data_IF_435681949173
#
_entry.id   IF_435681949173
#
_cell.length_a   1.000
_cell.length_b   1.000
_cell.length_c   1.000
_cell.angle_alpha   90.00
_cell.angle_beta   90.00
_cell.angle_gamma   90.00
#
_symmetry.space_group_name_H-M   'P 1'
#
loop_
_entity.id
_entity.type
_entity.pdbx_description
1 polymer ?
#
# COMPACT_ATOMS: atom_id res chain seq x y z
N UNK A 1 -12.42 -12.30 14.18
CA UNK A 1 -10.52 -12.07 13.82
C UNK A 1 -10.52 -10.80 14.61
N UNK A 2 -9.38 -10.44 15.04
CA UNK A 2 -8.74 -9.03 15.44
C UNK A 2 -7.52 -9.03 14.59
N UNK A 3 -7.46 -7.70 13.52
CA UNK A 3 -6.24 -7.47 12.90
C UNK A 3 -5.51 -6.10 12.87
N UNK A 4 -4.33 -6.47 13.52
CA UNK A 4 -3.37 -5.48 13.36
C UNK A 4 -2.79 -4.88 11.83
N UNK A 5 -2.96 -3.85 11.54
CA UNK A 5 -1.89 -3.83 9.88
C UNK A 5 -1.57 -2.24 10.20
N UNK A 6 -0.22 -2.31 9.63
CA UNK A 6 0.69 -1.28 9.20
C UNK A 6 1.40 -1.05 7.74
N UNK A 7 1.29 0.03 7.33
CA UNK A 7 1.42 0.91 6.37
C UNK A 7 2.55 2.06 6.09
N UNK A 8 3.29 1.90 5.32
CA UNK A 8 4.83 2.51 5.54
C UNK A 8 5.61 2.49 3.98
N UNK A 9 4.83 2.07 2.87
CA UNK A 9 5.54 1.83 1.71
C UNK A 9 5.51 3.62 0.59
N UNK A 10 4.86 4.59 1.43
CA UNK A 10 5.17 5.61 0.84
C UNK A 10 5.39 7.04 1.81
N UNK A 11 4.90 7.85 1.36
CA UNK A 11 5.03 9.19 2.73
C UNK A 11 4.52 8.94 3.87
N UNK A 12 3.02 8.39 3.85
CA UNK A 12 2.26 8.05 4.90
C UNK A 12 2.35 7.19 5.91
N UNK A 13 2.93 7.03 7.34
CA UNK A 13 2.80 5.93 8.42
C UNK A 13 1.30 5.96 8.89
N UNK A 14 0.98 4.74 8.42
CA UNK A 14 -0.47 4.64 9.30
C UNK A 14 -0.54 3.15 9.77
N UNK A 15 -1.56 3.12 11.30
CA UNK A 15 -1.74 1.54 11.53
C UNK A 15 -3.24 1.76 12.03
N UNK A 16 -3.42 0.55 11.93
CA UNK A 16 -5.07 0.12 12.06
C UNK A 16 -5.12 -0.92 13.12
N UNK A 17 -6.24 -1.10 13.64
CA UNK A 17 -7.19 -2.26 13.95
C UNK A 17 -8.14 -2.52 13.68
N UNK A 18 -8.32 -3.73 13.30
CA UNK A 18 -10.11 -3.92 12.26
C UNK A 18 -10.54 -5.37 13.49
N UNK A 19 -11.49 -5.23 13.59
CA UNK A 19 -12.36 -6.45 14.20
C UNK A 19 -13.12 -6.76 13.09
N UNK A 20 -13.35 -7.66 12.30
CA UNK A 20 -14.37 -8.74 11.38
C UNK A 20 -14.96 -7.94 10.80
N UNK A 21 -13.90 -7.23 9.98
CA UNK A 21 -14.50 -5.89 8.76
C UNK A 21 -14.95 -4.42 9.52
N UNK A 22 -14.60 -4.64 10.38
CA UNK A 22 -15.19 -3.39 11.22
C UNK A 22 -13.47 -2.67 12.00
N UNK A 23 -12.93 -1.15 11.18
CA UNK A 23 -12.38 -0.48 11.60
C UNK A 23 -12.57 -0.15 13.13
N UNK A 24 -11.66 -0.64 14.16
CA UNK A 24 -11.77 -0.25 15.56
C UNK A 24 -10.75 1.09 16.12
N UNK A 25 -9.92 1.04 15.53
CA UNK A 25 -8.69 2.20 15.44
C UNK A 25 -8.18 2.40 14.02
N UNK A 26 -7.87 3.80 13.60
CA UNK A 26 -6.87 3.94 12.83
C UNK A 26 -6.26 5.53 12.90
N UNK A 27 -5.07 5.07 12.78
CA UNK A 27 -3.85 6.78 13.08
C UNK A 27 -3.33 6.90 11.70
N UNK A 28 -3.34 7.77 11.71
CA UNK A 28 -2.21 8.20 9.91
C UNK A 28 -1.69 9.50 10.35
N UNK A 29 -0.25 9.32 9.40
CA UNK A 29 0.46 10.48 9.90
C UNK A 29 1.14 10.90 8.55
N UNK A 30 1.24 12.00 8.08
CA UNK A 30 2.45 12.70 6.73
C UNK A 30 2.64 13.64 7.31
N UNK A 31 3.87 13.66 8.07
CA UNK A 31 4.65 15.09 8.98
C UNK A 31 6.39 14.94 8.63
N UNK A 32 6.33 14.36 8.13
CA UNK A 32 7.89 14.30 7.31
C UNK A 32 8.90 13.08 8.33
N UNK A 33 8.27 12.75 9.85
CA UNK A 33 9.36 12.06 10.52
C UNK A 33 9.66 10.68 9.75
N UNK A 34 10.64 9.80 10.13
CA UNK A 34 10.73 8.65 9.52
C UNK A 34 9.52 7.53 9.98
N UNK A 35 9.49 6.37 8.98
CA UNK A 35 8.66 5.46 9.49
C UNK A 35 8.88 4.51 10.68
N UNK A 36 10.62 4.54 11.25
CA UNK A 36 10.85 3.89 12.15
C UNK A 36 10.78 4.85 13.56
N UNK A 37 10.37 5.96 13.08
CA UNK A 37 10.37 6.77 14.66
C UNK A 37 8.64 6.56 14.62
N UNK A 38 7.77 6.65 13.90
CA UNK A 38 6.48 6.92 14.03
C UNK A 38 5.39 5.00 14.58
N UNK A 39 5.90 4.00 13.46
CA UNK A 39 4.75 3.22 13.36
C UNK A 39 4.89 2.17 14.56
N UNK A 40 5.99 2.38 15.75
CA UNK A 40 5.68 1.48 16.87
C UNK A 40 4.88 2.18 17.65
N UNK A 41 5.28 3.68 18.14
CA UNK A 41 4.42 4.49 19.00
C UNK A 41 2.92 4.62 18.29
N UNK A 42 2.60 4.37 17.36
CA UNK A 42 0.93 4.60 16.49
C UNK A 42 0.76 3.02 17.30
N UNK A 43 1.22 2.15 16.63
CA UNK A 43 0.78 0.69 17.40
C UNK A 43 0.65 0.33 18.80
N UNK A 44 1.40 1.01 19.59
CA UNK A 44 0.84 0.77 20.83
C UNK A 44 -0.49 1.74 21.24
N UNK A 45 -0.43 3.06 20.70
CA UNK A 45 -1.47 3.91 21.00
C UNK A 45 -2.50 3.40 20.54
N UNK A 46 -2.35 2.72 19.69
CA UNK A 46 -3.80 1.44 19.20
C UNK A 46 -4.37 0.54 19.99
N UNK A 47 -3.24 -0.37 20.23
CA UNK A 47 -3.56 -1.18 20.98
C UNK A 47 -4.37 -0.67 22.94
N UNK A 48 -3.82 0.27 23.14
CA UNK A 48 -3.66 1.05 24.45
C UNK A 48 -5.36 1.61 24.06
N UNK A 49 -5.57 2.10 22.84
CA UNK A 49 -7.04 2.68 23.06
C UNK A 49 -8.34 1.36 22.69
N UNK A 50 -7.45 0.58 21.95
CA UNK A 50 -8.63 -0.29 21.67
C UNK A 50 -8.81 -0.80 22.77
N UNK A 51 -8.14 -1.10 24.21
CA UNK A 51 -7.71 -2.25 25.20
C UNK A 51 -7.37 -3.47 25.06
N UNK A 52 -6.32 -3.79 23.75
CA UNK A 52 -6.07 -4.79 23.46
C UNK A 52 -4.69 -4.91 23.08
N UNK A 53 -3.69 -5.86 23.46
CA UNK A 53 -2.87 -6.98 23.54
C UNK A 53 -2.41 -7.18 22.25
N UNK A 54 -1.08 -7.42 22.02
CA UNK A 54 -0.65 -8.77 21.14
C UNK A 54 -1.14 -10.16 21.16
N UNK A 55 -1.37 -10.81 21.99
CA UNK A 55 -2.33 -11.92 22.93
C UNK A 55 -3.41 -12.13 22.24
N UNK A 56 -3.81 -10.74 22.07
CA UNK A 56 -5.55 -10.39 21.41
C UNK A 56 -5.97 -10.83 19.72
N UNK A 57 -4.71 -10.65 19.50
CA UNK A 57 -4.71 -10.57 17.89
C UNK A 57 -4.16 -12.04 17.17
N UNK A 58 -5.66 -12.12 16.24
CA UNK A 58 -5.80 -13.10 15.05
C UNK A 58 -4.66 -13.22 14.24
N UNK A 59 -4.55 -12.16 13.54
CA UNK A 59 -3.98 -11.91 12.51
C UNK A 59 -3.36 -10.48 12.52
N UNK A 60 -1.87 -10.62 11.55
CA UNK A 60 -1.02 -9.74 11.41
C UNK A 60 -1.29 -9.38 9.71
N UNK A 61 -1.01 -7.39 10.02
CA UNK A 61 -0.59 -7.28 8.59
C UNK A 61 0.08 -6.22 8.01
N UNK A 62 0.77 -6.33 6.99
CA UNK A 62 1.54 -4.83 6.30
C UNK A 62 1.21 -4.78 4.63
N UNK A 63 1.30 -4.14 3.92
CA UNK A 63 1.60 -3.60 2.83
C UNK A 63 2.92 -4.23 2.47
N UNK A 64 2.84 -5.18 1.41
CA UNK A 64 4.35 -5.44 0.72
C UNK A 64 4.95 -4.72 -0.41
N UNK A 65 4.39 -3.72 -0.69
CA UNK A 65 4.88 -3.48 -2.00
C UNK A 65 3.73 -3.06 -2.66
N UNK A 66 4.28 -2.85 -3.84
CA UNK A 66 5.46 -2.02 -4.61
C UNK A 66 5.21 -0.31 -3.71
N UNK A 67 6.73 0.25 -3.34
CA UNK A 67 6.46 1.50 -2.79
C UNK A 67 7.97 1.66 -2.14
N UNK A 68 8.39 2.34 -1.35
CA UNK A 68 9.50 2.88 -0.30
C UNK A 68 10.28 1.23 -0.32
N UNK A 69 11.56 1.03 -0.37
CA UNK A 69 12.21 -0.50 -0.63
C UNK A 69 12.22 -0.08 1.16
N UNK A 70 12.73 1.02 1.43
CA UNK A 70 12.92 0.89 3.57
C UNK A 70 11.98 0.76 3.91
N UNK A 71 10.67 1.61 3.83
CA UNK A 71 9.33 1.96 4.41
C UNK A 71 8.80 0.27 4.22
N UNK A 72 8.74 -0.48 3.23
CA UNK A 72 8.10 -2.24 3.07
C UNK A 72 8.89 -3.22 4.57
N UNK A 73 9.86 -2.65 4.38
CA UNK A 73 11.18 -3.26 5.36
C UNK A 73 10.63 -3.18 6.86
N UNK A 74 10.14 -1.82 7.41
CA UNK A 74 10.07 -1.81 8.24
C UNK A 74 9.13 -2.19 8.77
N UNK A 75 8.02 -1.88 8.21
CA UNK A 75 6.39 -2.86 8.66
C UNK A 75 6.58 -4.05 8.43
N UNK A 76 7.21 -4.67 7.56
CA UNK A 76 7.37 -6.48 7.29
C UNK A 76 8.31 -6.89 8.56
N UNK A 77 9.30 -5.90 9.26
CA UNK A 77 10.17 -6.52 10.13
C UNK A 77 9.51 -6.19 11.82
N UNK A 78 8.12 -5.30 11.53
CA UNK A 78 7.50 -4.93 12.95
C UNK A 78 6.45 -6.30 13.34
N UNK A 79 5.91 -6.25 11.63
CA UNK A 79 5.19 -7.55 11.87
C UNK A 79 5.46 -8.72 12.73
N UNK A 80 6.82 -9.33 12.03
CA UNK A 80 7.64 -10.44 12.68
C UNK A 80 7.57 -10.33 13.86
N UNK A 81 8.03 -9.10 14.33
CA UNK A 81 8.51 -8.79 15.94
C UNK A 81 7.26 -9.33 17.08
N UNK A 82 6.09 -8.53 16.03
CA UNK A 82 4.74 -8.72 16.93
C UNK A 82 4.69 -10.25 17.50
N UNK A 83 4.95 -11.02 15.87
CA UNK A 83 4.43 -12.70 16.31
C UNK A 83 5.48 -13.38 16.66
N UNK A 84 6.88 -12.81 17.39
CA UNK A 84 7.69 -13.47 18.10
C UNK A 84 7.76 -14.10 18.71
N UNK A 85 7.41 -14.97 19.36
CA UNK A 85 7.25 -16.38 20.04
C UNK A 85 5.53 -16.82 20.48
N UNK A 86 4.79 -16.31 19.17
CA UNK A 86 3.71 -16.19 19.13
C UNK A 86 3.19 -17.22 17.78
N UNK A 87 2.68 -17.82 17.60
CA UNK A 87 1.88 -18.32 16.13
C UNK A 87 0.65 -17.49 15.32
N UNK A 88 1.06 -16.14 15.41
CA UNK A 88 0.19 -15.12 14.61
C UNK A 88 0.10 -15.12 13.42
N UNK A 89 -0.85 -15.95 12.81
CA UNK A 89 -0.32 -15.82 11.15
C UNK A 89 -0.59 -14.38 10.50
N UNK A 90 0.30 -14.00 9.26
CA UNK A 90 0.52 -12.43 8.70
C UNK A 90 0.04 -12.70 7.11
N UNK A 91 -0.69 -11.35 6.42
CA UNK A 91 -1.04 -11.65 5.13
C UNK A 91 -0.34 -10.10 4.64
N UNK A 92 0.51 -10.75 3.56
CA UNK A 92 0.91 -9.37 2.63
C UNK A 92 0.09 -8.21 1.77
N UNK A 93 -0.17 -7.50 1.67
CA UNK A 93 -1.35 -6.74 1.04
C UNK A 93 -0.48 -6.11 -0.07
N UNK A 94 -0.57 -6.36 -1.72
CA UNK A 94 -0.16 -5.17 -2.49
C UNK A 94 -0.98 -3.53 -1.79
N UNK A 95 0.29 -2.53 -2.11
CA UNK A 95 -0.41 -1.31 -1.75
C UNK A 95 -0.94 -0.51 -2.49
N UNK A 96 -1.24 -1.29 -4.17
CA UNK A 96 -2.07 -0.79 -4.80
C UNK A 96 -3.10 -1.11 -4.49
N UNK A 97 -3.10 -2.86 -4.20
CA UNK A 97 -4.59 -2.98 -3.93
C UNK A 97 -5.45 -2.50 -2.90
N UNK A 98 -4.56 -2.08 -1.30
CA UNK A 98 -4.61 -1.30 -0.40
C UNK A 98 -5.38 0.32 -0.51
N UNK A 99 -4.66 0.98 -1.71
CA UNK A 99 -4.89 1.98 -2.24
C UNK A 99 -6.42 1.86 -3.19
N UNK A 100 -6.67 1.21 -4.00
CA UNK A 100 -8.29 0.63 -4.48
C UNK A 100 -9.32 0.81 -3.52
N UNK A 101 -8.53 -0.01 -2.35
CA UNK A 101 -9.93 -0.12 -1.45
C UNK A 101 -10.12 1.08 -1.07
N UNK A 102 -9.45 1.93 -1.04
CA UNK A 102 -9.67 3.46 -0.01
C UNK A 102 -10.93 4.24 -0.91
N UNK A 103 -11.34 3.56 -2.35
CA UNK A 103 -12.11 4.09 -2.93
C UNK A 103 -13.66 3.54 -2.92
N UNK A 104 -13.59 2.60 -1.87
CA UNK A 104 -15.18 1.93 -1.75
C UNK A 104 -15.77 2.88 -0.77
N UNK A 105 -17.33 3.03 -1.20
CA UNK A 105 -18.06 1.86 -2.00
C UNK A 105 -18.27 2.98 -3.12
N UNK A 106 -17.18 3.81 -4.13
CA UNK A 106 -17.52 4.63 -5.56
C UNK A 106 -17.63 3.21 -6.18
N UNK A 107 -18.21 3.49 -7.85
CA UNK A 107 -18.14 2.61 -8.91
C UNK A 107 -17.37 3.52 -10.01
N UNK A 108 -16.56 2.58 -10.69
CA UNK A 108 -15.62 3.46 -11.69
C UNK A 108 -14.73 2.34 -12.01
N UNK A 109 -13.33 2.54 -12.42
CA UNK A 109 -12.00 2.41 -12.70
C UNK A 109 -11.14 3.11 -11.52
N UNK A 110 -10.60 2.16 -10.95
CA UNK A 110 -9.95 2.94 -9.52
C UNK A 110 -8.07 2.58 -9.98
N UNK A 111 -7.43 3.61 -10.32
CA UNK A 111 -6.04 3.57 -10.89
C UNK A 111 -5.32 4.10 -9.48
N UNK A 112 -4.63 3.26 -8.84
CA UNK A 112 -3.47 3.23 -7.83
C UNK A 112 -2.71 4.07 -8.77
N UNK A 113 -2.16 5.24 -8.31
CA UNK A 113 -0.52 5.95 -8.34
C UNK A 113 0.74 6.27 -7.85
N UNK A 114 1.37 5.33 -7.77
CA UNK A 114 2.64 6.28 -6.92
C UNK A 114 3.73 5.89 -7.48
N UNK A 115 4.30 7.32 -7.07
CA UNK A 115 5.39 7.99 -7.67
C UNK A 115 7.12 6.35 -7.50
N UNK A 116 7.26 5.98 -9.34
CA UNK A 116 8.07 5.32 -9.30
C UNK A 116 9.71 5.38 -9.98
N UNK A 117 9.38 7.00 -9.80
CA UNK A 117 10.75 7.98 -10.04
C UNK A 117 10.73 8.03 -11.69
N UNK A 118 11.32 8.86 -12.66
CA UNK A 118 11.91 8.81 -13.97
C UNK A 118 10.90 8.66 -14.64
N UNK A 119 9.76 9.72 -14.12
CA UNK A 119 8.68 9.96 -15.21
C UNK A 119 7.92 8.29 -15.14
N UNK A 120 7.87 7.47 -14.41
CA UNK A 120 7.22 6.04 -14.38
C UNK A 120 6.35 6.11 -12.93
N UNK A 121 5.43 5.04 -13.27
CA UNK A 121 4.42 4.96 -12.05
C UNK A 121 4.47 3.98 -11.75
N UNK A 122 4.27 3.21 -10.17
CA UNK A 122 3.36 1.63 -9.77
C UNK A 122 2.20 2.27 -9.75
N UNK A 123 1.46 1.35 -10.51
CA UNK A 123 0.07 1.40 -10.99
C UNK A 123 -0.48 -0.26 -11.26
N UNK A 124 -1.60 -0.36 -11.11
CA UNK A 124 -2.38 -2.00 -11.88
C UNK A 124 -4.22 -1.09 -11.91
N UNK A 125 -4.76 -1.69 -12.15
CA UNK A 125 -6.25 -1.13 -12.51
C UNK A 125 -7.03 -2.04 -11.94
N UNK A 126 -8.64 -1.40 -11.35
CA UNK A 126 -8.94 -2.18 -10.73
C UNK A 126 -10.93 -1.96 -11.38
N UNK A 127 -11.71 -2.29 -11.06
CA UNK A 127 -13.02 -2.32 -11.43
C UNK A 127 -13.84 -2.06 -9.95
N UNK A 128 -14.50 -1.68 -9.62
CA UNK A 128 -15.71 -1.35 -8.62
C UNK A 128 -17.08 -1.30 -9.54
N UNK A 129 -17.89 -1.56 -8.62
CA UNK A 129 -19.74 -1.54 -8.86
C UNK A 129 -20.08 -1.05 -7.85
N UNK A 130 -19.30 -0.77 -6.58
CA UNK A 130 -19.72 0.39 -5.13
C UNK A 130 -19.27 -1.24 -3.84
N UNK A 131 -19.34 -2.33 -4.56
CA UNK A 131 -19.62 -3.52 -3.70
C UNK A 131 -18.51 -4.34 -3.40
N UNK A 132 -18.09 -4.92 -4.75
CA UNK A 132 -17.30 -5.53 -5.04
C UNK A 132 -16.01 -4.57 -5.86
N UNK A 133 -14.66 -5.02 -5.81
CA UNK A 133 -13.47 -4.52 -6.08
C UNK A 133 -12.83 -6.11 -6.58
N UNK A 134 -12.77 -5.82 -8.00
CA UNK A 134 -12.09 -6.46 -8.76
C UNK A 134 -10.70 -6.00 -9.55
N UNK A 135 -9.52 -6.61 -9.42
CA UNK A 135 -8.21 -6.06 -9.97
C UNK A 135 -8.69 -6.72 -11.29
N UNK A 136 -8.15 -5.96 -12.26
CA UNK A 136 -8.32 -6.20 -13.92
C UNK A 136 -6.07 -6.10 -14.25
N UNK A 137 -5.43 -5.50 -13.56
CA UNK A 137 -4.26 -5.69 -14.27
C UNK A 137 -3.44 -6.07 -12.78
N UNK A 138 -2.34 -6.52 -13.14
CA UNK A 138 -1.07 -7.05 -12.21
C UNK A 138 -0.17 -5.43 -11.73
N UNK A 139 -0.12 -5.55 -10.51
CA UNK A 139 0.79 -4.40 -10.27
C UNK A 139 2.42 -4.28 -11.30
N UNK A 140 2.36 -3.04 -11.98
CA UNK A 140 3.31 -2.87 -12.65
C UNK A 140 4.29 -1.33 -12.39
N UNK A 141 4.86 -1.81 -12.85
CA UNK A 141 5.82 0.35 -13.26
C UNK A 141 5.88 0.51 -15.05
N UNK A 142 5.49 1.39 -15.30
CA UNK A 142 4.99 1.72 -16.49
C UNK A 142 5.17 3.52 -16.51
N UNK A 143 5.32 4.09 -18.07
CA UNK A 143 5.10 5.68 -17.99
C UNK A 143 3.60 5.79 -17.65
N UNK A 144 3.64 7.35 -17.57
CA UNK A 144 2.55 8.22 -17.79
C UNK A 144 1.61 7.63 -19.18
N UNK A 145 2.36 7.99 -20.42
CA UNK A 145 2.11 7.76 -21.52
C UNK A 145 1.97 6.38 -21.50
N UNK A 146 1.98 5.27 -21.44
CA UNK A 146 1.28 3.66 -21.39
C UNK A 146 0.41 3.66 -20.51
N UNK A 147 0.30 4.48 -19.44
CA UNK A 147 -0.97 4.77 -18.70
C UNK A 147 -1.80 4.96 -19.29
N UNK A 148 -1.80 6.17 -19.92
CA UNK A 148 -2.46 6.75 -20.64
C UNK A 148 -3.36 6.19 -21.95
N UNK A 149 -2.28 5.57 -22.27
CA UNK A 149 -3.19 4.17 -23.35
C UNK A 149 -3.90 3.23 -23.12
N UNK A 150 -3.63 2.89 -21.91
CA UNK A 150 -4.40 1.78 -21.07
C UNK A 150 -6.01 2.28 -20.35
N UNK A 151 -5.34 3.17 -20.35
CA UNK A 151 -7.14 4.04 -19.37
C UNK A 151 -8.14 4.38 -20.69
N UNK A 152 -7.86 4.74 -22.32
CA UNK A 152 -8.49 5.15 -22.65
C UNK A 152 -9.64 3.71 -23.39
N UNK A 153 -8.89 2.53 -22.77
CA UNK A 153 -10.21 1.54 -23.05
C UNK A 153 -11.33 1.09 -22.15
N UNK A 154 -11.34 2.58 -21.17
CA UNK A 154 -12.07 2.36 -20.34
C UNK A 154 -12.85 4.22 -20.09
N UNK A 155 -12.29 5.02 -21.37
CA UNK A 155 -13.07 5.87 -21.44
C UNK A 155 -14.35 6.79 -21.13
N UNK A 156 -15.37 5.22 -21.16
CA UNK A 156 -17.09 5.28 -20.55
C UNK A 156 -17.35 5.54 -19.17
N UNK A 157 -16.29 4.72 -19.07
CA UNK A 157 -16.33 4.38 -17.13
C UNK A 157 -15.70 5.51 -15.87
N UNK A 158 -16.45 6.69 -14.83
CA UNK A 158 -15.60 7.18 -14.09
C UNK A 158 -14.54 6.65 -14.02
N UNK A 159 -13.14 7.59 -14.15
CA UNK A 159 -11.74 6.91 -13.76
C UNK A 159 -11.12 7.90 -12.33
N UNK A 160 -10.77 7.04 -11.59
CA UNK A 160 -10.48 7.63 -10.32
C UNK A 160 -8.83 7.36 -9.93
N UNK A 161 -7.90 8.19 -9.85
CA UNK A 161 -6.50 7.96 -9.09
C UNK A 161 -6.74 8.35 -7.72
N UNK A 162 -5.45 7.26 -6.84
CA UNK A 162 -5.36 7.42 -5.54
C UNK A 162 -3.80 7.06 -5.32
N UNK A 163 -3.14 7.47 -4.26
CA UNK A 163 -2.03 7.38 -3.89
C UNK A 163 -1.24 8.51 -4.06
N UNK A 164 0.13 8.60 -3.70
CA UNK A 164 1.07 9.76 -3.93
C UNK A 164 1.68 10.07 -5.18
N UNK A 165 1.04 9.54 -6.04
CA UNK A 165 1.34 9.87 -7.66
C UNK A 165 0.26 10.94 -7.95
N UNK A 166 -1.09 10.94 -7.54
CA UNK A 166 -2.02 11.80 -7.90
C UNK A 166 -1.97 13.19 -8.53
N UNK A 167 -1.43 13.80 -7.56
CA UNK A 167 -1.08 15.08 -8.63
C UNK A 167 0.00 14.99 -9.76
N UNK A 168 0.48 14.36 -9.89
CA UNK A 168 1.52 14.33 -10.94
C UNK A 168 0.44 13.70 -12.40
N UNK A 169 0.15 12.29 -11.82
CA UNK A 169 -0.90 11.49 -12.85
C UNK A 169 -1.95 12.31 -13.22
N UNK A 170 -2.64 13.26 -12.09
CA UNK A 170 -3.63 13.90 -12.51
C UNK A 170 -3.31 15.04 -13.66
N UNK A 171 -2.70 16.00 -13.59
CA UNK A 171 -2.02 16.73 -14.28
C UNK A 171 -1.02 16.49 -15.62
N UNK A 172 -0.35 15.15 -15.84
CA UNK A 172 -0.20 14.66 -17.16
C UNK A 172 -1.62 14.44 -17.84
N UNK A 173 -2.68 13.54 -16.97
CA UNK A 173 -3.93 13.01 -18.05
C UNK A 173 -4.75 14.59 -18.72
N UNK A 174 -4.34 15.60 -17.91
CA UNK A 174 -4.97 17.08 -18.47
C UNK A 174 -4.79 17.56 -19.95
N UNK A 175 -3.57 16.75 -20.16
CA UNK A 175 -3.45 16.75 -21.59
C UNK A 175 -3.44 15.66 -22.53
N UNK A 176 -4.76 14.77 -22.05
CA UNK A 176 -4.86 13.32 -22.99
C UNK A 176 -6.34 13.47 -23.61
N UNK A 177 -6.38 12.42 -24.22
CA UNK A 177 -8.19 12.37 -24.39
C UNK A 177 -8.70 11.51 -22.64
N UNK A 178 -8.01 11.37 -22.26
CA UNK A 178 -8.36 10.83 -20.40
C UNK A 178 -9.59 11.55 -19.64
N UNK A 179 -10.44 11.40 -19.25
CA UNK A 179 -11.11 12.18 -18.20
C UNK A 179 -11.16 11.25 -16.91
N UNK A 180 -10.44 12.19 -16.28
CA UNK A 180 -10.00 11.56 -14.54
C UNK A 180 -10.82 12.28 -13.84
N UNK A 181 -12.06 11.37 -13.04
CA UNK A 181 -12.87 12.12 -11.59
C UNK A 181 -11.72 12.71 -10.68
N UNK A 182 -12.39 13.91 -9.61
CA UNK A 182 -11.66 14.53 -9.01
C UNK A 182 -11.66 13.02 -7.47
N UNK A 183 -10.69 12.75 -6.87
CA UNK A 183 -11.12 11.76 -5.30
C UNK A 183 -10.78 12.76 -4.43
N UNK A 184 -11.63 12.10 -3.61
CA UNK A 184 -11.44 13.10 -2.01
C UNK A 184 -9.83 13.31 -1.94
N UNK A 185 -10.13 14.08 -1.25
CA UNK A 185 -8.53 14.39 -0.38
C UNK A 185 -8.39 13.30 0.89
N UNK A 186 -9.35 13.16 1.56
CA UNK A 186 -9.35 12.42 2.69
C UNK A 186 -9.05 10.59 2.28
N UNK A 187 -9.28 10.47 1.32
CA UNK A 187 -9.19 9.18 0.49
C UNK A 187 -8.08 8.67 -0.47
N UNK A 188 -6.97 9.61 -0.87
CA UNK A 188 -5.98 9.72 -1.64
C UNK A 188 -4.63 8.93 -0.59
N UNK A 189 -4.66 8.76 -0.08
CA UNK A 189 -3.11 8.73 0.77
C UNK A 189 -3.13 7.25 1.39
N UNK A 190 -2.28 6.57 1.49
CA UNK A 190 -2.30 5.15 1.85
C UNK A 190 -2.73 5.04 3.43
N UNK A 191 -3.55 3.96 3.90
CA UNK A 191 -3.91 4.13 5.39
C UNK A 191 -4.02 2.03 5.41
N UNK A 192 -3.73 1.94 6.97
CA UNK A 192 -3.63 0.82 6.95
C UNK A 192 -5.52 0.03 7.25
N UNK A 193 -5.85 1.26 7.69
CA UNK A 193 -7.51 0.28 7.69
C UNK A 193 -7.92 -0.21 6.27
N UNK A 194 -7.92 0.22 5.36
CA UNK A 194 -7.91 -0.92 3.74
C UNK A 194 -7.21 -1.56 3.98
N UNK A 195 -5.60 -1.73 4.51
CA UNK A 195 -4.87 -2.91 4.91
C UNK A 195 -5.73 -4.24 5.70
N UNK A 196 -5.85 -3.44 6.63
CA UNK A 196 -6.89 -4.51 7.29
C UNK A 196 -7.90 -5.06 6.78
N UNK A 197 -8.76 -4.45 5.84
CA UNK A 197 -9.70 -4.73 5.63
C UNK A 197 -9.69 -6.25 4.39
N UNK A 198 -8.47 -5.82 3.38
CA UNK A 198 -8.20 -6.38 2.75
C UNK A 198 -7.52 -7.63 3.35
N UNK A 199 -6.81 -7.56 4.27
CA UNK A 199 -6.01 -9.02 4.83
C UNK A 199 -6.87 -9.94 5.42
N UNK A 200 -8.13 -9.03 6.02
CA UNK A 200 -8.63 -10.06 6.49
C UNK A 200 -9.40 -10.81 5.61
N UNK A 201 -9.80 -10.04 4.73
CA UNK A 201 -10.61 -11.26 3.21
C UNK A 201 -9.86 -12.37 2.53
N UNK A 202 -8.65 -11.84 2.25
CA UNK A 202 -7.63 -12.43 2.01
C UNK A 202 -7.11 -13.64 2.64
N UNK A 203 -7.10 -13.27 3.91
CA UNK A 203 -6.85 -14.84 5.34
C UNK A 203 -8.03 -15.60 4.69
N UNK A 204 -9.29 -15.03 4.95
CA UNK A 204 -10.40 -16.00 4.62
C UNK A 204 -10.13 -16.60 3.25
N UNK A 205 -9.35 -16.60 2.12
CA UNK A 205 -9.20 -16.73 1.31
C UNK A 205 -7.93 -18.11 1.11
N UNK A 206 -7.33 -17.99 2.04
CA UNK A 206 -5.96 -19.13 2.12
C UNK A 206 -4.50 -18.60 1.92
N UNK A 207 -4.47 -17.33 1.72
CA UNK A 207 -3.65 -16.12 1.51
C UNK A 207 -2.65 -16.01 2.87
N UNK A 208 -3.05 -16.54 3.59
CA UNK A 208 -2.42 -16.49 5.37
C UNK A 208 -0.81 -17.26 5.23
N UNK A 209 0.35 -16.50 6.16
CA UNK A 209 1.72 -17.02 5.73
C UNK A 209 1.89 -17.14 7.15
N UNK A 210 2.93 -17.62 7.80
CA UNK A 210 3.79 -17.86 8.44
C UNK A 210 4.17 -15.92 8.72
N UNK A 211 4.26 -15.38 9.72
CA UNK A 211 4.64 -14.26 9.83
C UNK A 211 6.74 -13.93 9.27
N UNK A 212 6.59 -15.45 9.61
CA UNK A 212 8.48 -15.34 9.29
C UNK A 212 8.35 -15.42 7.67
N UNK A 213 8.01 -15.78 6.93
CA UNK A 213 7.53 -16.36 5.77
C UNK A 213 7.18 -14.60 4.87
N UNK A 214 6.45 -13.75 5.50
CA UNK A 214 6.16 -12.47 4.84
C UNK A 214 7.05 -11.73 4.19
N UNK A 215 7.25 -11.51 2.81
CA UNK A 215 8.25 -10.95 2.62
C UNK A 215 8.21 -9.56 1.78
N UNK A 216 8.56 -8.85 1.62
CA UNK A 216 8.26 -7.23 0.50
C UNK A 216 8.05 -8.05 -0.74
N UNK A 217 7.67 -7.47 -1.69
CA UNK A 217 7.36 -7.63 -2.82
C UNK A 217 8.29 -6.24 -3.69
N UNK A 218 9.04 -6.75 -4.30
CA UNK A 218 9.87 -5.63 -5.39
C UNK A 218 9.58 -5.61 -6.51
N UNK A 219 9.07 -5.16 -7.50
CA UNK A 219 8.57 -4.61 -9.05
C UNK A 219 10.14 -3.95 -9.41
N UNK A 220 10.87 -3.45 -9.03
CA UNK A 220 12.41 -3.12 -9.29
C UNK A 220 13.32 -3.92 -8.52
N UNK A 221 14.44 -4.17 -8.98
CA UNK A 221 15.65 -3.96 -7.84
C UNK A 221 15.90 -2.36 -6.96
N UNK A 222 16.02 -2.66 -5.96
CA UNK A 222 17.05 -1.46 -5.24
C UNK A 222 17.99 -0.86 -6.09
N UNK A 223 18.19 0.53 -5.87
CA UNK A 223 19.13 1.39 -6.80
C UNK A 223 20.28 0.47 -6.98
N UNK A 224 20.65 0.72 -4.99
CA UNK A 224 22.24 0.36 -5.63
C UNK A 224 22.50 -0.72 -6.12
N UNK A 225 21.68 -2.08 -6.09
CA UNK A 225 21.82 -3.18 -7.24
C UNK A 225 21.41 -2.95 -9.01
N UNK A 226 20.80 -2.17 -8.96
CA UNK A 226 20.59 -1.70 -10.54
C UNK A 226 22.26 -0.74 -10.91
N UNK A 227 22.82 0.06 -9.88
CA UNK A 227 24.02 0.90 -10.64
C UNK A 227 25.00 -0.56 -10.20
N UNK A 228 24.96 -1.53 -9.26
CA UNK A 228 25.94 -2.08 -8.87
C UNK A 228 26.06 -3.28 -10.69
N UNK A 229 24.97 -3.61 -10.68
CA UNK A 229 24.68 -3.74 -12.32
C UNK A 229 25.00 -3.59 -13.27
N UNK A 230 24.58 -2.11 -13.18
CA UNK A 230 25.35 -1.11 -14.28
C UNK A 230 26.86 -0.11 -14.50
N UNK A 231 27.16 -1.29 -13.27
CA UNK A 231 28.73 -0.89 -13.81
C UNK A 231 28.91 0.57 -12.77
N UNK A 232 27.98 1.12 -12.48
CA UNK A 232 27.83 3.06 -12.17
C UNK A 232 28.20 2.90 -10.52
N UNK A 233 28.16 2.00 -9.84
CA UNK A 233 28.49 2.00 -8.23
C UNK A 233 30.03 2.89 -8.22
N UNK A 234 29.98 4.01 -7.74
CA UNK A 234 31.17 4.30 -7.23
C UNK A 234 31.47 4.29 -5.71
N UNK A 235 31.85 3.30 -5.53
CA UNK A 235 32.37 2.68 -4.61
C UNK A 235 33.66 4.10 -3.61
N UNK A 236 32.34 4.30 -2.03
CA UNK A 236 33.61 5.63 -1.28
C UNK A 236 35.01 4.70 -1.88
N UNK A 237 35.51 5.49 -2.02
CA UNK A 237 37.51 5.36 -1.26
C UNK A 237 37.05 5.98 0.45
N UNK A 238 37.55 4.57 0.60
CA UNK A 238 37.67 4.95 2.44
C UNK A 238 39.00 5.65 2.37
N UNK A 239 39.67 7.09 2.43
CA UNK A 239 40.27 7.68 3.28
C UNK A 239 40.79 7.47 4.77
#
# INVERSE_FOLDING_TARGET
MITLALESTAKTASVAIAKDGKVLYMSQSNNGLTHSEQLLPMAEQAMKTTHLTVDDLSLLSCTVGPGSFTGVRIAASMIKGFAMGKDIPAVGVSTLHSLAQNLMPLSGIFCPVMDARREQVYTALFSSDGKTLTRLTEDTAISFEELSKKLEAYSEMPIYFVGDGYEVAHRYMQNTSVRVKETPMALIWQNAASTAILAEKLYSEGKGVSAKELMPTYLRLPQAERERLAGTLHTPTVE
#
